data_IF_562079643561
#
_entry.id   IF_562079643561
#
_cell.length_a   1.000
_cell.length_b   1.000
_cell.length_c   1.000
_cell.angle_alpha   90.00
_cell.angle_beta   90.00
_cell.angle_gamma   90.00
#
_symmetry.space_group_name_H-M   'P 1'
#
loop_
_entity.id
_entity.type
_entity.pdbx_description
1 polymer ?
#
# COMPACT_ATOMS: atom_id res chain seq x y z
N UNK A 1 6.90 -10.26 -52.77
CA UNK A 1 7.61 -10.05 -51.63
C UNK A 1 7.56 -9.00 -50.99
N UNK A 2 7.06 -7.58 -51.28
CA UNK A 2 6.96 -6.53 -50.63
C UNK A 2 5.87 -6.76 -49.39
N UNK A 3 4.64 -7.12 -49.57
CA UNK A 3 3.76 -7.54 -48.50
C UNK A 3 4.45 -8.13 -47.56
N UNK A 4 5.43 -9.40 -47.72
CA UNK A 4 5.76 -10.05 -46.60
C UNK A 4 6.41 -9.00 -45.92
N UNK A 5 7.82 -8.31 -46.44
CA UNK A 5 8.37 -7.33 -45.40
C UNK A 5 7.53 -6.78 -44.43
N UNK A 6 6.36 -5.83 -45.01
CA UNK A 6 5.50 -5.13 -44.09
C UNK A 6 5.08 -5.57 -43.57
N UNK A 7 4.32 -6.80 -43.99
CA UNK A 7 4.00 -7.24 -42.13
C UNK A 7 5.09 -8.23 -40.87
N UNK A 8 6.05 -8.00 -41.66
CA UNK A 8 7.20 -8.68 -40.76
C UNK A 8 7.51 -7.13 -39.59
N UNK A 9 7.84 -6.60 -40.45
CA UNK A 9 8.27 -5.49 -39.78
C UNK A 9 7.18 -4.58 -38.77
N UNK A 10 5.94 -4.67 -39.19
CA UNK A 10 4.73 -4.34 -38.31
C UNK A 10 4.51 -5.35 -36.92
N UNK A 11 5.24 -6.08 -37.24
CA UNK A 11 4.83 -7.85 -36.15
C UNK A 11 5.72 -7.76 -35.61
N UNK A 12 7.48 -7.25 -35.53
CA UNK A 12 8.47 -6.78 -35.06
C UNK A 12 7.77 -6.09 -34.30
N UNK A 13 7.39 -4.75 -34.95
CA UNK A 13 7.16 -3.26 -33.72
C UNK A 13 5.95 -3.73 -32.91
N UNK A 14 5.44 -4.37 -33.55
CA UNK A 14 4.23 -4.77 -32.07
C UNK A 14 4.52 -5.63 -31.29
N UNK A 15 5.96 -6.33 -31.33
CA UNK A 15 6.17 -7.46 -30.60
C UNK A 15 7.50 -6.98 -29.46
N UNK A 16 7.91 -5.75 -29.88
CA UNK A 16 9.09 -5.08 -29.42
C UNK A 16 8.05 -3.98 -28.95
N UNK A 17 6.33 -2.99 -29.02
CA UNK A 17 5.87 -2.76 -28.08
C UNK A 17 5.49 -3.25 -26.52
N UNK A 18 4.79 -4.59 -27.18
CA UNK A 18 4.63 -5.87 -25.77
C UNK A 18 5.72 -5.49 -25.06
N UNK A 19 6.74 -6.27 -25.61
CA UNK A 19 8.18 -6.37 -24.79
C UNK A 19 7.94 -5.39 -23.76
N UNK A 20 8.39 -4.39 -24.47
CA UNK A 20 8.64 -2.82 -23.67
C UNK A 20 7.81 -2.72 -22.01
N UNK A 21 6.60 -2.95 -22.83
CA UNK A 21 4.81 -3.03 -21.75
C UNK A 21 5.33 -4.00 -20.74
N UNK A 22 5.63 -5.19 -20.94
CA UNK A 22 6.08 -6.44 -20.29
C UNK A 22 7.08 -6.04 -18.85
N UNK A 23 8.14 -5.32 -19.45
CA UNK A 23 9.04 -4.86 -18.32
C UNK A 23 8.70 -4.03 -18.00
N UNK A 24 8.30 -3.09 -18.31
CA UNK A 24 7.77 -1.84 -17.11
C UNK A 24 6.96 -2.22 -16.52
N UNK A 25 6.00 -3.07 -16.90
CA UNK A 25 5.06 -3.24 -15.61
C UNK A 25 5.66 -4.33 -14.30
N UNK A 26 6.78 -5.62 -15.20
CA UNK A 26 7.76 -6.56 -14.44
C UNK A 26 8.28 -5.85 -13.08
N UNK A 27 9.06 -4.24 -13.55
CA UNK A 27 9.85 -3.22 -12.67
C UNK A 27 8.83 -2.76 -12.03
N UNK A 28 7.90 -2.19 -11.90
CA UNK A 28 7.03 -1.68 -11.01
C UNK A 28 7.01 -2.60 -9.86
N UNK A 29 6.39 -4.12 -10.32
CA UNK A 29 5.96 -4.84 -9.11
C UNK A 29 7.16 -5.53 -8.69
N UNK A 30 8.03 -5.39 -9.20
CA UNK A 30 9.50 -5.49 -8.66
C UNK A 30 9.76 -4.85 -7.93
N UNK A 31 9.66 -3.77 -8.24
CA UNK A 31 9.91 -2.56 -7.12
C UNK A 31 9.45 -2.61 -6.13
N UNK A 32 7.68 -2.79 -5.76
CA UNK A 32 6.31 -2.56 -4.90
C UNK A 32 7.22 -4.14 -4.26
N UNK A 33 7.50 -5.45 -4.73
CA UNK A 33 7.58 -6.64 -3.68
C UNK A 33 9.36 -6.29 -3.02
N UNK A 34 10.02 -5.58 -3.83
CA UNK A 34 11.25 -5.62 -3.32
C UNK A 34 11.46 -4.55 -2.10
N UNK A 35 10.46 -3.22 -2.08
CA UNK A 35 10.37 -2.56 -1.09
C UNK A 35 9.80 -3.23 -0.08
N UNK A 36 9.08 -4.22 -0.11
CA UNK A 36 8.04 -4.96 0.58
C UNK A 36 8.69 -5.57 1.36
N UNK A 37 9.63 -6.67 0.56
CA UNK A 37 10.46 -7.38 1.13
C UNK A 37 11.45 -7.03 2.11
N UNK A 38 12.42 -6.09 1.31
CA UNK A 38 13.01 -4.58 2.33
C UNK A 38 12.71 -4.62 3.37
N UNK A 39 11.25 -3.79 3.21
CA UNK A 39 11.07 -3.37 4.80
C UNK A 39 10.97 -4.84 5.54
N UNK A 40 10.24 -5.95 5.24
CA UNK A 40 10.19 -7.29 5.94
C UNK A 40 11.23 -7.65 6.28
N UNK A 41 12.58 -7.36 6.02
CA UNK A 41 13.91 -8.02 6.23
C UNK A 41 14.29 -6.82 7.55
N UNK A 42 14.47 -5.22 7.38
CA UNK A 42 14.44 -4.88 7.98
C UNK A 42 14.03 -4.05 9.50
N UNK A 43 12.64 -4.34 8.83
CA UNK A 43 11.74 -4.98 10.40
C UNK A 43 12.24 -6.14 11.50
N UNK A 44 12.43 -7.20 10.68
CA UNK A 44 12.98 -8.45 11.41
C UNK A 44 14.56 -8.24 11.90
N UNK A 45 15.33 -7.52 11.18
CA UNK A 45 16.18 -7.01 11.72
C UNK A 45 16.86 -6.36 13.26
N UNK A 46 15.93 -5.50 13.01
CA UNK A 46 16.03 -4.49 14.00
C UNK A 46 14.62 -4.68 15.03
N UNK A 47 14.01 -5.71 15.16
CA UNK A 47 13.61 -6.13 16.19
C UNK A 47 13.84 -7.53 16.68
N UNK A 48 15.44 -7.84 16.01
CA UNK A 48 15.44 -8.88 16.92
C UNK A 48 16.24 -8.35 18.49
N UNK A 49 15.81 -8.11 19.24
CA UNK A 49 16.01 -8.38 20.43
C UNK A 49 16.06 -9.31 21.26
N UNK A 50 17.44 -10.03 21.27
CA UNK A 50 17.68 -11.37 21.51
C UNK A 50 16.75 -11.77 22.62
N UNK A 51 17.03 -13.22 22.49
CA UNK A 51 15.95 -14.25 23.60
C UNK A 51 15.72 -13.52 25.00
N UNK A 52 14.55 -12.95 25.07
CA UNK A 52 14.31 -12.35 26.58
C UNK A 52 14.63 -13.19 27.52
N UNK A 53 15.32 -12.90 28.47
CA UNK A 53 15.92 -14.58 29.62
C UNK A 53 14.58 -14.66 30.23
N UNK A 54 14.21 -15.83 29.75
CA UNK A 54 12.81 -16.33 30.77
C UNK A 54 11.46 -16.68 29.81
N UNK A 55 11.89 -15.98 28.63
CA UNK A 55 10.76 -16.58 27.06
C UNK A 55 11.34 -17.31 26.59
N UNK A 56 10.05 -18.65 25.77
CA UNK A 56 10.73 -19.46 25.27
C UNK A 56 10.98 -18.51 23.49
N UNK A 57 12.20 -18.70 22.92
CA UNK A 57 12.97 -18.31 22.19
C UNK A 57 11.17 -18.99 20.83
N UNK A 58 11.41 -17.44 20.07
CA UNK A 58 9.95 -17.54 19.17
C UNK A 58 10.33 -18.56 18.14
N UNK A 59 9.51 -19.90 17.75
CA UNK A 59 9.75 -20.18 16.56
C UNK A 59 10.04 -19.95 15.24
N UNK A 60 11.12 -20.44 14.08
CA UNK A 60 11.13 -19.60 12.92
C UNK A 60 10.16 -19.21 11.97
N UNK A 61 9.75 -20.04 12.22
CA UNK A 61 7.94 -19.92 11.35
C UNK A 61 7.34 -18.43 11.94
N UNK A 62 7.17 -18.11 13.35
CA UNK A 62 6.28 -16.93 13.73
C UNK A 62 7.32 -15.83 13.59
N UNK A 63 8.35 -16.06 13.48
CA UNK A 63 9.33 -14.69 13.68
C UNK A 63 9.64 -14.21 12.14
N UNK A 64 9.54 -15.03 10.93
CA UNK A 64 9.58 -14.76 9.62
C UNK A 64 8.29 -14.59 9.05
N UNK A 65 7.58 -15.68 9.08
CA UNK A 65 6.15 -15.64 9.26
C UNK A 65 5.46 -14.02 8.70
N UNK A 66 5.11 -13.27 10.60
CA UNK A 66 4.70 -12.33 10.62
C UNK A 66 5.00 -11.55 9.65
N UNK A 67 6.37 -10.72 9.58
CA UNK A 67 7.08 -9.53 8.46
C UNK A 67 6.23 -10.18 6.81
N UNK A 68 6.25 -11.50 6.53
CA UNK A 68 5.83 -11.67 5.03
C UNK A 68 4.48 -11.68 4.98
N UNK A 69 3.39 -12.34 6.05
CA UNK A 69 2.59 -12.02 6.22
C UNK A 69 1.79 -10.53 6.12
N UNK A 70 2.06 -10.01 6.74
CA UNK A 70 1.89 -8.40 7.04
C UNK A 70 2.13 -7.70 5.72
N UNK A 71 3.16 -7.90 5.15
CA UNK A 71 3.34 -7.58 3.57
C UNK A 71 2.59 -8.19 2.46
N UNK A 72 2.40 -8.59 2.62
CA UNK A 72 1.95 -9.97 1.41
C UNK A 72 -0.11 -9.16 1.85
N UNK A 73 -0.55 -8.68 2.95
CA UNK A 73 -2.25 -8.01 3.71
C UNK A 73 -2.23 -6.79 2.54
N UNK A 74 -0.49 -6.15 3.05
CA UNK A 74 -0.74 -4.47 2.65
C UNK A 74 -0.13 -4.57 1.27
N UNK A 75 -0.07 -5.32 0.52
CA UNK A 75 0.22 -5.51 -0.67
C UNK A 75 -1.36 -5.76 -1.57
N UNK A 76 -1.77 -6.76 -0.85
CA UNK A 76 -3.21 -7.25 -1.52
C UNK A 76 -3.96 -5.76 -0.86
N UNK A 77 -4.15 -5.24 0.13
CA UNK A 77 -5.41 -4.28 0.28
C UNK A 77 -4.67 -3.21 -0.44
N UNK A 78 -3.83 -2.82 -1.24
CA UNK A 78 -3.15 -1.90 -1.78
C UNK A 78 -3.39 -1.84 -3.06
N UNK A 79 -3.05 -2.85 -3.34
CA UNK A 79 -3.70 -3.86 -5.16
C UNK A 79 -5.34 -3.75 -5.36
N UNK A 80 -6.16 -3.85 -4.12
CA UNK A 80 -8.08 -3.52 -4.29
C UNK A 80 -8.13 -2.71 -4.17
N UNK A 81 -7.63 -1.89 -3.19
CA UNK A 81 -7.85 -0.20 -3.18
C UNK A 81 -7.27 0.72 -5.01
N UNK A 82 -6.56 -0.03 -5.13
CA UNK A 82 -6.07 0.43 -6.06
C UNK A 82 -6.93 0.17 -7.83
N UNK A 83 -7.12 -0.72 -7.93
CA UNK A 83 -7.81 -1.71 -9.09
C UNK A 83 -9.12 -1.40 -8.63
N UNK A 84 -10.04 -1.40 -7.82
CA UNK A 84 -11.56 -0.75 -7.33
C UNK A 84 -11.03 1.03 -7.83
N UNK A 85 -10.21 1.80 -7.66
CA UNK A 85 -10.35 2.96 -8.10
C UNK A 85 -10.18 3.10 -9.32
N UNK A 86 -9.46 2.42 -10.47
CA UNK A 86 -9.30 2.41 -11.91
C UNK A 86 -10.30 2.88 -12.65
N UNK A 87 -11.26 2.22 -12.96
CA UNK A 87 -12.48 2.57 -13.74
C UNK A 87 -12.78 4.12 -13.44
N UNK A 88 -12.90 4.56 -12.71
CA UNK A 88 -13.17 6.27 -12.11
C UNK A 88 -12.13 6.60 -12.15
N UNK A 89 -11.00 6.65 -12.90
CA UNK A 89 -9.60 7.38 -13.31
C UNK A 89 -9.70 7.07 -14.42
N UNK A 90 -9.98 5.86 -15.03
CA UNK A 90 -10.28 5.89 -16.82
C UNK A 90 -11.61 6.64 -17.02
N UNK A 91 -12.64 6.85 -16.45
CA UNK A 91 -13.54 7.56 -17.10
C UNK A 91 -14.38 6.92 -18.15
N UNK A 92 -15.95 7.49 -18.13
CA UNK A 92 -17.18 6.55 -18.85
C UNK A 92 -16.71 7.12 -20.26
N UNK A 93 -16.47 7.42 -20.81
CA UNK A 93 -16.13 8.94 -21.68
C UNK A 93 -16.16 7.93 -23.28
N UNK A 94 -15.19 7.05 -23.04
CA UNK A 94 -15.28 6.06 -24.46
C UNK A 94 -15.13 4.36 -23.45
N UNK A 95 -16.35 3.76 -23.79
CA UNK A 95 -16.07 2.72 -22.86
C UNK A 95 -15.56 1.04 -23.94
N UNK A 96 -15.59 1.64 -25.39
CA UNK A 96 -15.15 1.07 -26.34
C UNK A 96 -13.52 0.08 -25.52
N UNK A 97 -12.48 2.06 -25.06
CA UNK A 97 -11.69 1.41 -24.91
C UNK A 97 -11.27 1.38 -23.26
N UNK A 98 -12.16 1.63 -22.87
CA UNK A 98 -11.99 1.79 -21.05
C UNK A 98 -11.97 0.47 -20.57
N UNK A 99 -13.43 -0.09 -21.38
CA UNK A 99 -13.79 -1.18 -20.55
C UNK A 99 -13.09 -2.92 -20.86
N UNK A 100 -11.90 -2.83 -21.63
CA UNK A 100 -11.10 -4.17 -21.54
C UNK A 100 -10.33 -4.12 -20.26
N UNK A 101 -9.79 -2.78 -19.88
CA UNK A 101 -8.42 -2.72 -18.71
C UNK A 101 -9.76 -2.94 -17.35
N UNK A 102 -11.18 -2.15 -17.32
CA UNK A 102 -11.58 -2.31 -16.14
C UNK A 102 -12.08 -3.60 -15.69
N UNK A 103 -12.67 -4.29 -17.00
CA UNK A 103 -13.23 -5.98 -16.85
C UNK A 103 -11.51 -6.55 -16.15
N UNK A 104 -10.78 -6.16 -16.68
CA UNK A 104 -9.58 -7.11 -15.97
C UNK A 104 -9.26 -6.75 -14.64
N UNK A 105 -9.12 -5.41 -14.36
CA UNK A 105 -9.46 -4.77 -12.80
C UNK A 105 -10.40 -5.21 -12.15
N UNK A 106 -11.30 -5.63 -12.33
CA UNK A 106 -12.74 -6.31 -11.52
C UNK A 106 -12.00 -7.45 -11.51
N UNK A 107 -11.66 -8.57 -12.07
CA UNK A 107 -11.30 -9.67 -11.60
C UNK A 107 -9.93 -9.61 -11.18
N UNK A 108 -9.13 -9.21 -11.29
CA UNK A 108 -7.99 -8.77 -10.21
C UNK A 108 -8.42 -8.53 -8.99
N UNK A 109 -9.68 -7.91 -8.84
CA UNK A 109 -9.67 -7.02 -7.52
C UNK A 109 -10.65 -8.31 -6.44
N UNK A 110 -11.40 -9.16 -7.22
CA UNK A 110 -11.78 -10.51 -6.49
C UNK A 110 -10.24 -11.01 -6.35
N UNK A 111 -9.44 -11.39 -6.86
CA UNK A 111 -8.04 -12.37 -6.45
C UNK A 111 -7.06 -11.63 -5.30
N UNK A 112 -7.19 -10.31 -5.54
CA UNK A 112 -6.58 -9.43 -4.43
C UNK A 112 -6.93 -9.05 -2.99
N UNK A 113 -8.64 -9.09 -3.70
CA UNK A 113 -8.89 -9.09 -1.92
C UNK A 113 -9.30 -10.61 -1.38
N UNK A 114 -9.26 -12.00 -1.72
CA UNK A 114 -9.25 -12.80 -1.38
C UNK A 114 -7.60 -13.35 -1.19
N UNK A 115 -6.50 -12.79 -1.32
CA UNK A 115 -5.44 -12.55 -1.22
C UNK A 115 -5.34 -12.05 0.07
N UNK A 116 -5.99 -10.70 0.53
CA UNK A 116 -5.57 -10.04 1.60
C UNK A 116 -6.69 -10.38 2.77
N UNK A 117 -7.53 -11.23 2.32
CA UNK A 117 -8.50 -11.96 3.56
C UNK A 117 -7.49 -12.71 3.87
N UNK A 118 -7.27 -13.84 3.32
CA UNK A 118 -5.93 -15.08 3.79
C UNK A 118 -5.01 -14.77 4.42
N UNK A 119 -4.38 -13.21 3.75
CA UNK A 119 -2.90 -12.89 4.58
C UNK A 119 -3.26 -12.43 5.56
N UNK A 120 -4.57 -11.96 6.06
CA UNK A 120 -4.86 -10.98 6.95
C UNK A 120 -5.26 -12.31 8.59
N UNK A 121 -5.95 -13.46 7.69
CA UNK A 121 -6.06 -14.74 8.95
C UNK A 121 -4.45 -15.48 9.07
N UNK A 122 -3.89 -16.01 8.15
CA UNK A 122 -2.55 -15.76 8.54
C UNK A 122 -1.52 -14.72 9.53
N UNK A 123 -1.75 -13.63 9.65
CA UNK A 123 -1.32 -12.71 10.39
C UNK A 123 -1.82 -12.84 11.80
N UNK A 124 -3.17 -13.08 11.59
CA UNK A 124 -4.12 -13.28 13.30
C UNK A 124 -3.26 -14.65 13.88
N UNK A 125 -3.31 -15.72 13.07
CA UNK A 125 -2.75 -16.78 13.81
C UNK A 125 -1.35 -16.68 13.74
N UNK A 126 -0.51 -15.96 13.21
CA UNK A 126 0.69 -16.03 13.82
C UNK A 126 1.06 -15.06 14.82
N UNK A 127 0.61 -13.83 15.03
CA UNK A 127 0.44 -12.88 15.97
C UNK A 127 -0.18 -13.51 17.35
N UNK A 128 -1.30 -14.43 17.03
CA UNK A 128 -1.57 -15.36 18.17
C UNK A 128 -0.41 -16.23 19.08
N UNK A 129 0.17 -16.55 17.82
CA UNK A 129 0.95 -17.65 18.91
C UNK A 129 2.48 -16.70 18.92
N UNK A 130 2.84 -15.43 18.79
CA UNK A 130 3.66 -14.97 19.15
C UNK A 130 3.30 -14.12 20.80
N UNK A 131 2.00 -14.06 20.82
CA UNK A 131 1.59 -13.79 22.10
C UNK A 131 1.45 -15.10 23.28
N UNK A 132 1.57 -15.78 22.92
CA UNK A 132 1.40 -16.76 23.67
C UNK A 132 2.57 -18.34 22.92
N UNK A 133 4.09 -17.89 23.16
CA UNK A 133 5.09 -18.85 22.61
C UNK A 133 5.05 -19.58 23.65
N UNK A 134 5.08 -21.08 22.67
CA UNK A 134 5.03 -22.46 23.04
C UNK A 134 3.29 -23.28 23.19
N UNK A 135 2.73 -22.25 22.90
CA UNK A 135 1.05 -22.81 22.95
C UNK A 135 0.81 -23.61 21.38
N UNK A 136 0.36 -24.96 21.56
CA UNK A 136 -0.57 -25.55 20.50
C UNK A 136 -1.32 -24.15 19.56
N UNK A 137 -1.41 -23.63 18.64
CA UNK A 137 -2.38 -22.89 17.50
C UNK A 137 -3.32 -23.85 17.37
N UNK A 138 -4.09 -23.46 18.34
CA UNK A 138 -5.84 -24.19 18.69
C UNK A 138 -6.79 -23.03 18.24
N UNK A 139 -8.28 -23.59 18.34
CA UNK A 139 -9.30 -22.77 18.26
C UNK A 139 -9.77 -21.89 19.24
N UNK A 140 -9.05 -22.29 20.26
CA UNK A 140 -9.30 -21.81 21.72
C UNK A 140 -8.35 -20.52 21.88
N UNK A 141 -6.78 -20.76 21.48
CA UNK A 141 -5.93 -19.56 21.15
C UNK A 141 -6.45 -18.89 20.22
N UNK A 142 -7.14 -18.81 19.19
CA UNK A 142 -7.41 -17.75 18.38
C UNK A 142 -8.55 -17.05 18.92
N UNK A 143 -9.24 -17.80 19.77
CA UNK A 143 -10.55 -16.79 20.70
C UNK A 143 -10.37 -16.22 20.86
N UNK A 144 -9.54 -16.69 22.12
CA UNK A 144 -8.72 -15.71 23.36
C UNK A 144 -7.96 -14.57 22.97
N UNK A 145 -6.86 -14.91 21.33
CA UNK A 145 -6.41 -13.55 21.15
C UNK A 145 -7.85 -12.67 20.47
N UNK A 146 -8.64 -12.86 19.68
CA UNK A 146 -9.64 -12.08 19.42
C UNK A 146 -10.53 -11.12 20.10
N UNK A 147 -10.43 -12.08 22.07
CA UNK A 147 -11.58 -11.25 22.85
C UNK A 147 -10.70 -10.56 23.92
N UNK A 148 -9.58 -11.26 23.98
CA UNK A 148 -8.01 -10.46 25.01
C UNK A 148 -7.10 -9.32 24.21
N UNK A 149 -6.84 -9.50 22.94
CA UNK A 149 -6.27 -8.30 22.04
C UNK A 149 -6.67 -7.91 21.03
N UNK A 150 -6.71 -6.26 21.48
CA UNK A 150 -7.29 -5.18 20.35
C UNK A 150 -6.53 -5.56 18.55
N UNK A 151 -5.59 -6.18 18.96
CA UNK A 151 -5.09 -6.31 17.23
C UNK A 151 -5.84 -7.82 16.56
N UNK A 152 -6.72 -8.56 17.40
CA UNK A 152 -7.45 -9.82 17.10
C UNK A 152 -8.51 -9.26 16.25
N UNK A 153 -9.34 -8.45 16.50
CA UNK A 153 -11.26 -8.13 16.37
C UNK A 153 -10.40 -7.42 15.04
N UNK A 154 -9.46 -6.38 14.94
CA UNK A 154 -8.64 -5.69 14.17
C UNK A 154 -8.54 -6.46 12.50
N UNK A 155 -7.41 -7.35 12.31
CA UNK A 155 -7.02 -8.65 11.57
C UNK A 155 -8.56 -8.93 11.05
N UNK A 156 -10.01 -9.50 11.74
CA UNK A 156 -10.79 -10.35 11.80
C UNK A 156 -11.74 -9.12 10.81
N UNK A 157 -11.98 -8.21 11.56
CA UNK A 157 -12.66 -7.29 10.50
C UNK A 157 -11.89 -7.14 8.98
N UNK A 158 -10.38 -6.99 9.33
CA UNK A 158 -9.89 -6.52 7.60
C UNK A 158 -10.09 -7.81 7.01
N UNK A 159 -9.99 -9.01 7.41
CA UNK A 159 -10.29 -9.82 6.96
C UNK A 159 -11.48 -10.06 5.76
N UNK A 160 -12.87 -9.59 6.84
CA UNK A 160 -13.99 -9.35 6.48
C UNK A 160 -14.17 -8.47 5.46
N UNK A 161 -13.16 -7.21 5.22
CA UNK A 161 -12.86 -6.42 4.41
C UNK A 161 -12.40 -6.51 3.31
N UNK A 162 -11.70 -7.42 3.15
CA UNK A 162 -11.08 -8.24 1.60
C UNK A 162 -11.97 -9.31 1.34
N UNK A 163 -12.90 -9.94 1.85
CA UNK A 163 -14.04 -10.77 1.56
C UNK A 163 -15.03 -10.43 1.02
N UNK A 164 -15.22 -8.97 1.64
CA UNK A 164 -16.27 -7.94 1.38
C UNK A 164 -15.72 -7.34 -0.23
N UNK A 165 -14.61 -6.81 -0.42
CA UNK A 165 -13.97 -6.49 -1.68
C UNK A 165 -14.37 -7.50 -2.62
N UNK A 166 -13.89 -8.51 -2.54
CA UNK A 166 -13.86 -10.09 -3.27
C UNK A 166 -15.58 -10.68 -3.92
N UNK A 167 -16.25 -10.55 -2.85
CA UNK A 167 -18.09 -10.38 -3.05
C UNK A 167 -18.34 -9.03 -4.18
N UNK A 168 -18.26 -7.58 -3.47
CA UNK A 168 -18.52 -6.79 -4.73
C UNK A 168 -17.76 -6.62 -6.00
N UNK A 169 -16.18 -7.23 -6.00
CA UNK A 169 -15.90 -7.38 -7.26
C UNK A 169 -16.82 -8.39 -8.07
N UNK A 170 -17.13 -9.59 -7.33
CA UNK A 170 -17.64 -10.74 -8.37
C UNK A 170 -19.00 -10.14 -9.05
N UNK A 171 -19.67 -9.40 -8.38
CA UNK A 171 -20.97 -8.84 -8.60
C UNK A 171 -20.11 -7.42 -9.68
N UNK A 172 -19.15 -6.79 -9.43
CA UNK A 172 -18.68 -6.00 -10.52
C UNK A 172 -18.22 -6.88 -11.74
N UNK A 173 -17.81 -8.10 -11.43
CA UNK A 173 -17.64 -8.63 -13.31
C UNK A 173 -18.67 -8.84 -13.46
N UNK A 174 -19.89 -9.74 -12.98
CA UNK A 174 -21.21 -9.88 -13.78
C UNK A 174 -21.91 -8.65 -13.80
N UNK A 175 -22.36 -7.95 -13.71
CA UNK A 175 -22.89 -6.75 -13.84
C UNK A 175 -22.04 -5.50 -14.08
N UNK A 176 -20.60 -5.46 -14.73
CA UNK A 176 -20.32 -4.76 -14.85
C UNK A 176 -20.31 -3.05 -13.97
N UNK A 177 -20.29 -2.06 -14.49
CA UNK A 177 -20.55 -0.44 -14.00
C UNK A 177 -21.96 -0.50 -13.34
N UNK A 178 -23.26 -1.52 -13.43
CA UNK A 178 -23.65 -1.41 -12.33
C UNK A 178 -23.50 -1.26 -10.82
N UNK A 179 -22.76 -2.18 -10.62
CA UNK A 179 -21.74 -1.71 -9.27
C UNK A 179 -20.76 -0.63 -9.16
N UNK A 180 -21.48 0.51 -8.61
CA UNK A 180 -20.42 2.16 -8.62
C UNK A 180 -19.71 1.63 -8.01
N UNK A 181 -18.30 2.24 -8.93
CA UNK A 181 -16.52 1.94 -8.54
C UNK A 181 -16.88 3.18 -7.19
N UNK A 182 -17.48 4.22 -7.03
CA UNK A 182 -16.79 4.61 -5.63
C UNK A 182 -17.15 3.51 -4.44
N UNK A 183 -18.38 2.87 -4.79
CA UNK A 183 -18.75 1.63 -3.50
C UNK A 183 -17.86 0.82 -3.41
N UNK A 184 -17.31 -0.03 -4.44
CA UNK A 184 -16.07 -0.74 -4.20
C UNK A 184 -14.83 -0.37 -3.81
N UNK A 185 -14.80 1.34 -4.06
CA UNK A 185 -13.08 2.12 -3.51
C UNK A 185 -13.37 1.88 -1.94
N UNK A 186 -14.68 2.61 -1.55
CA UNK A 186 -15.44 2.75 -0.31
C UNK A 186 -15.39 1.37 0.58
N UNK A 187 -15.84 0.48 0.13
CA UNK A 187 -16.01 -1.04 0.92
C UNK A 187 -14.10 -1.31 1.32
N UNK A 188 -12.93 -1.09 -0.03
CA UNK A 188 -11.72 -1.36 0.03
C UNK A 188 -10.96 -0.37 1.08
N UNK A 189 -11.82 0.99 1.06
CA UNK A 189 -10.75 1.79 1.93
C UNK A 189 -11.50 1.45 3.82
N UNK A 190 -12.78 1.23 3.87
CA UNK A 190 -13.43 0.58 5.22
C UNK A 190 -12.85 -0.44 5.72
N UNK A 191 -12.59 -1.75 4.67
CA UNK A 191 -11.59 -2.44 5.67
C UNK A 191 -10.29 -2.36 5.75
N UNK A 192 -9.61 -1.75 5.80
CA UNK A 192 -8.45 -1.38 5.99
C UNK A 192 -8.37 -0.12 7.08
N UNK A 193 -9.35 0.29 7.52
CA UNK A 193 -9.53 1.12 8.69
C UNK A 193 -9.40 0.57 10.56
N UNK A 194 -9.68 -0.94 10.46
CA UNK A 194 -9.56 -1.74 11.37
C UNK A 194 -7.83 -2.08 11.69
N UNK A 195 -6.87 -1.90 10.74
CA UNK A 195 -5.50 -2.18 10.78
C UNK A 195 -4.60 -1.00 11.48
N UNK A 196 -5.17 0.20 12.02
CA UNK A 196 -4.89 1.03 12.86
C UNK A 196 -4.78 0.52 13.93
N UNK A 197 -6.27 -0.01 14.19
CA UNK A 197 -6.39 -0.60 15.64
C UNK A 197 -5.71 -1.57 16.38
N UNK A 198 -4.51 -2.27 15.34
CA UNK A 198 -3.75 -3.33 15.36
C UNK A 198 -2.26 -2.69 16.36
N UNK A 199 -2.24 -1.34 16.91
CA UNK A 199 -1.18 -0.47 17.39
C UNK A 199 -1.49 -0.28 18.65
N UNK A 200 -0.81 -0.55 19.57
CA UNK A 200 -1.17 -0.34 21.23
C UNK A 200 -0.98 1.39 21.19
N UNK A 201 -2.24 2.14 20.91
CA UNK A 201 -2.84 3.42 20.97
C UNK A 201 -2.99 3.45 22.52
N UNK A 202 -2.07 4.05 23.24
CA UNK A 202 -1.44 4.00 24.90
C UNK A 202 -3.16 5.16 24.98
N UNK A 203 -3.65 5.05 26.46
CA UNK A 203 -4.78 5.33 27.07
C UNK A 203 -4.15 7.11 27.51
N UNK A 204 -4.65 7.95 26.13
CA UNK A 204 -4.67 8.99 26.67
C UNK A 204 -5.49 10.03 25.84
N UNK A 205 -5.18 11.86 26.76
CA UNK A 205 -6.29 12.40 26.23
C UNK A 205 -6.35 13.04 24.64
N UNK A 206 -5.39 12.52 23.74
CA UNK A 206 -5.91 12.57 22.23
C UNK A 206 -6.05 11.46 21.31
N UNK A 207 -6.57 9.85 22.09
CA UNK A 207 -6.28 8.94 21.69
C UNK A 207 -7.37 8.93 20.61
N UNK A 208 -8.31 9.69 20.03
CA UNK A 208 -9.46 9.44 18.87
C UNK A 208 -8.88 10.18 18.41
N UNK A 209 -7.85 11.43 18.22
CA UNK A 209 -7.49 12.39 17.49
C UNK A 209 -6.32 11.64 16.75
N UNK A 210 -5.48 10.69 17.59
CA UNK A 210 -4.44 10.19 16.90
C UNK A 210 -4.79 9.06 16.30
N UNK A 211 -5.77 8.43 16.64
CA UNK A 211 -6.63 6.83 15.87
C UNK A 211 -7.35 7.59 14.47
N UNK A 212 -7.92 8.53 14.12
CA UNK A 212 -8.44 9.38 13.06
C UNK A 212 -7.59 9.92 12.40
N UNK A 213 -6.58 10.21 12.60
CA UNK A 213 -4.98 10.81 12.10
C UNK A 213 -4.55 9.82 11.38
N UNK A 214 -4.15 8.64 11.86
CA UNK A 214 -3.96 7.42 11.43
C UNK A 214 -4.66 6.68 10.30
N UNK A 215 -6.29 6.79 10.65
CA UNK A 215 -7.09 6.33 9.50
C UNK A 215 -6.94 7.11 8.39
N UNK A 216 -6.59 8.12 8.42
CA UNK A 216 -6.68 9.55 7.50
C UNK A 216 -5.35 9.12 6.44
N UNK A 217 -4.08 8.63 7.26
CA UNK A 217 -2.85 8.35 7.03
C UNK A 217 -2.87 6.98 5.99
N UNK A 218 -3.24 5.91 6.76
CA UNK A 218 -3.62 4.73 5.66
C UNK A 218 -4.51 4.59 4.74
N UNK A 219 -5.81 5.34 4.43
CA UNK A 219 -6.48 5.88 3.65
C UNK A 219 -5.82 6.51 2.16
N UNK A 220 -5.33 7.78 2.51
CA UNK A 220 -4.04 8.48 1.88
C UNK A 220 -2.97 7.69 1.43
N UNK A 221 -2.29 7.13 1.98
CA UNK A 221 -1.29 6.31 1.58
C UNK A 221 -2.01 4.92 0.46
N UNK A 222 -3.08 4.44 0.77
CA UNK A 222 -3.78 3.25 -0.36
C UNK A 222 -3.91 4.00 -0.99
N UNK A 223 -4.86 4.82 -1.35
CA UNK A 223 -5.35 5.59 -2.39
C UNK A 223 -4.44 5.97 -3.69
N UNK A 224 -2.81 6.62 -2.44
CA UNK A 224 -1.55 6.99 -3.69
C UNK A 224 -1.43 5.67 -4.03
N UNK A 225 -0.61 5.32 -3.14
CA UNK A 225 -0.02 3.93 -3.78
C UNK A 225 -0.45 3.54 -4.88
N UNK A 226 -1.41 2.37 -3.77
CA UNK A 226 -2.44 1.59 -4.88
C UNK A 226 -2.76 2.13 -6.17
N UNK A 227 -3.58 3.38 -6.62
CA UNK A 227 -3.96 4.21 -7.42
C UNK A 227 -2.46 4.29 -8.07
N UNK A 228 -1.32 4.54 -8.06
CA UNK A 228 -0.19 4.73 -8.75
C UNK A 228 0.14 3.39 -9.14
N UNK A 229 0.04 2.52 -8.44
CA UNK A 229 0.25 0.93 -9.22
C UNK A 229 -0.35 0.44 -10.36
N UNK A 230 -1.68 0.67 -10.00
CA UNK A 230 -2.78 0.57 -11.06
C UNK A 230 -2.76 1.21 -12.06
N UNK A 231 -2.45 2.54 -12.21
CA UNK A 231 -2.27 3.69 -13.18
C UNK A 231 -0.82 2.59 -14.09
N UNK A 232 0.12 2.83 -13.50
CA UNK A 232 1.69 2.20 -14.04
C UNK A 232 1.52 1.17 -14.70
N UNK A 233 0.71 -0.35 -14.02
CA UNK A 233 0.67 -1.69 -14.81
C UNK A 233 -0.31 -1.63 -15.98
N UNK A 234 -1.68 -1.08 -15.45
CA UNK A 234 -2.79 -1.17 -16.45
C UNK A 234 -2.90 0.28 -17.44
N UNK A 235 -2.35 1.68 -17.43
CA UNK A 235 -2.56 2.49 -17.84
C UNK A 235 -1.54 2.29 -19.25
N UNK A 236 -0.28 2.68 -18.39
CA UNK A 236 1.24 3.39 -18.65
C UNK A 236 1.30 2.77 -20.37
N UNK A 237 0.84 1.33 -20.52
CA UNK A 237 1.08 0.64 -21.66
C UNK A 237 0.67 1.76 -22.74
N UNK A 238 -0.43 2.47 -22.64
CA UNK A 238 -1.78 2.73 -23.58
C UNK A 238 -1.75 4.47 -23.70
N UNK A 239 -1.32 4.92 -24.06
CA UNK A 239 -1.16 6.47 -23.99
C UNK A 239 -1.94 7.15 -23.77
N UNK A 240 -3.58 6.99 -24.80
CA UNK A 240 -4.67 7.80 -24.89
C UNK A 240 -5.45 7.43 -23.51
N UNK A 241 -5.58 6.48 -23.02
CA UNK A 241 -5.94 6.33 -21.82
C UNK A 241 -4.78 6.59 -20.69
N UNK A 242 -3.91 7.20 -20.47
CA UNK A 242 -2.93 7.92 -19.92
C UNK A 242 -2.69 9.37 -19.88
N UNK A 243 -3.22 9.96 -21.38
CA UNK A 243 -3.84 11.51 -21.27
C UNK A 243 -5.01 11.52 -20.49
N UNK A 244 -6.18 11.05 -20.09
CA UNK A 244 -7.91 10.78 -19.03
C UNK A 244 -6.76 10.28 -17.83
N UNK A 245 -6.25 9.35 -17.62
CA UNK A 245 -6.18 8.70 -16.68
C UNK A 245 -5.25 9.83 -15.44
N UNK A 246 -4.36 10.19 -16.24
CA UNK A 246 -3.28 10.64 -14.69
C UNK A 246 -3.50 12.27 -14.57
N UNK A 247 -3.96 13.25 -15.04
CA UNK A 247 -4.80 14.11 -14.72
C UNK A 247 -5.52 14.26 -13.34
N UNK A 248 -6.76 12.89 -13.63
CA UNK A 248 -7.23 13.40 -12.42
C UNK A 248 -6.80 11.88 -11.11
N UNK A 249 -5.73 10.98 -11.84
CA UNK A 249 -5.04 11.03 -10.74
C UNK A 249 -3.74 11.57 -9.89
N UNK A 250 -3.04 12.86 -10.76
CA UNK A 250 -2.43 13.74 -10.14
C UNK A 250 -3.46 14.72 -9.18
N UNK A 251 -4.17 15.21 -9.47
CA UNK A 251 -5.15 15.34 -8.53
C UNK A 251 -5.25 14.78 -6.82
N UNK A 252 -5.75 13.37 -7.09
CA UNK A 252 -5.70 12.47 -5.85
C UNK A 252 -4.16 12.43 -5.23
N UNK A 253 -3.63 12.57 -5.60
CA UNK A 253 -2.30 12.01 -5.45
C UNK A 253 -1.43 13.17 -4.62
N UNK A 254 -1.39 14.23 -5.23
CA UNK A 254 -1.83 15.77 -4.58
C UNK A 254 -2.31 15.70 -3.11
N UNK A 255 -3.93 15.42 -2.84
CA UNK A 255 -4.49 15.27 -1.84
C UNK A 255 -3.76 14.64 -0.77
N UNK A 256 -3.97 13.31 -1.21
CA UNK A 256 -2.95 11.67 -0.76
C UNK A 256 -1.62 12.29 -0.04
N UNK A 257 -0.91 13.04 -0.61
CA UNK A 257 0.46 13.59 -0.45
C UNK A 257 0.21 14.57 0.81
N UNK A 258 -0.80 15.61 0.70
CA UNK A 258 -1.06 16.32 1.78
C UNK A 258 -1.81 15.64 3.50
N UNK A 259 -2.64 14.97 2.50
CA UNK A 259 -3.23 14.25 3.54
C UNK A 259 -2.02 13.12 4.72
N UNK A 260 -1.40 12.08 4.22
CA UNK A 260 -0.34 11.21 4.52
C UNK A 260 1.01 12.14 4.93
N UNK A 261 0.95 13.21 4.47
CA UNK A 261 1.93 14.01 4.79
C UNK A 261 1.89 14.80 6.41
N UNK A 262 0.81 15.11 6.50
CA UNK A 262 0.19 16.09 7.58
C UNK A 262 -0.04 14.91 8.62
N UNK A 263 -0.87 14.38 8.62
CA UNK A 263 -1.44 12.97 9.41
C UNK A 263 0.10 12.38 9.82
N UNK A 264 0.98 12.03 8.94
CA UNK A 264 2.46 11.39 9.66
C UNK A 264 3.12 12.15 10.46
N UNK A 265 3.27 13.90 9.91
CA UNK A 265 4.03 14.48 10.83
C UNK A 265 3.03 14.78 12.56
N UNK A 266 1.88 14.72 12.34
CA UNK A 266 1.39 15.19 13.78
C UNK A 266 1.46 13.98 14.32
N UNK A 267 0.92 12.53 13.59
CA UNK A 267 1.36 11.60 14.63
C UNK A 267 2.49 11.58 15.17
N UNK A 268 4.06 11.34 14.48
CA UNK A 268 5.11 11.40 14.85
C UNK A 268 5.62 12.41 15.70
N UNK A 269 5.07 13.76 15.60
CA UNK A 269 5.40 14.89 16.71
C UNK A 269 4.99 14.99 17.74
N UNK A 270 3.66 14.19 17.63
CA UNK A 270 2.45 13.81 19.25
C UNK A 270 3.32 13.41 19.57
N UNK A 271 3.78 11.62 19.31
CA UNK A 271 4.25 11.01 19.91
C UNK A 271 5.76 11.64 20.63
N UNK A 272 6.73 12.44 20.26
CA UNK A 272 8.23 13.20 20.84
C UNK A 272 6.86 13.79 22.15
N UNK A 273 6.32 14.74 22.00
CA UNK A 273 5.65 15.78 22.75
C UNK A 273 5.19 15.03 24.02
N UNK A 274 4.68 14.16 23.31
CA UNK A 274 4.06 13.50 25.21
C UNK A 274 4.96 12.60 26.07
N UNK A 275 6.31 12.52 24.93
CA UNK A 275 7.02 11.57 25.73
C UNK A 275 7.66 12.41 26.86
N UNK A 276 7.47 12.54 28.40
CA UNK A 276 8.12 13.69 28.96
C UNK A 276 9.34 14.19 29.22
N UNK A 277 10.43 12.44 28.87
CA UNK A 277 11.56 12.96 28.93
C UNK A 277 12.75 13.55 27.80
N UNK A 278 11.80 13.76 26.59
CA UNK A 278 12.51 13.83 25.32
C UNK A 278 12.19 15.09 24.90
N UNK A 279 11.23 15.94 24.32
CA UNK A 279 10.54 17.09 24.05
C UNK A 279 11.04 17.18 22.61
N UNK A 280 11.23 18.23 22.08
CA UNK A 280 11.61 18.77 20.52
C UNK A 280 12.55 18.40 20.63
N UNK A 281 14.07 18.31 21.22
CA UNK A 281 15.52 18.06 21.17
C UNK A 281 15.65 16.68 20.94
N UNK A 282 14.40 15.56 21.39
CA UNK A 282 14.46 14.27 20.84
C UNK A 282 14.45 14.13 19.48
N UNK A 283 14.16 15.03 18.90
CA UNK A 283 14.30 15.09 17.29
C UNK A 283 15.49 14.97 16.06
N UNK A 284 16.58 15.03 17.48
CA UNK A 284 18.12 14.78 16.61
C UNK A 284 18.47 13.91 17.59
N UNK A 285 18.33 13.97 19.06
CA UNK A 285 18.86 12.97 19.63
C UNK A 285 18.44 11.59 19.96
N UNK A 286 17.19 11.39 19.45
CA UNK A 286 16.80 9.82 19.90
C UNK A 286 17.23 9.48 18.19
N UNK A 287 16.92 8.05 18.47
CA UNK A 287 16.53 6.97 17.35
C UNK A 287 15.68 7.60 16.72
N UNK A 288 14.14 7.31 17.22
CA UNK A 288 12.85 7.85 16.99
C UNK A 288 13.04 8.87 16.37
N UNK A 289 13.41 9.93 16.85
CA UNK A 289 13.37 11.50 15.70
C UNK A 289 14.07 11.58 14.66
N UNK A 290 15.51 10.73 14.47
CA UNK A 290 15.86 10.32 13.38
C UNK A 290 15.78 9.42 12.54
N UNK A 291 14.66 8.50 12.41
CA UNK A 291 13.91 7.97 11.43
C UNK A 291 12.73 8.82 11.64
N UNK A 292 11.75 9.47 11.62
CA UNK A 292 11.06 10.77 11.69
C UNK A 292 11.46 11.98 10.93
N UNK A 293 12.42 12.25 10.88
CA UNK A 293 13.52 13.48 10.28
C UNK A 293 13.22 12.20 8.72
N UNK A 294 13.89 11.39 8.40
CA UNK A 294 14.03 10.43 7.66
C UNK A 294 12.77 10.22 6.79
N UNK A 295 11.66 10.28 7.60
CA UNK A 295 10.19 10.23 6.93
C UNK A 295 10.14 11.70 6.01
N UNK A 296 10.61 12.66 7.26
CA UNK A 296 9.85 14.10 6.38
C UNK A 296 11.28 14.32 5.42
N UNK A 297 12.42 13.96 5.43
CA UNK A 297 13.00 14.02 3.75
C UNK A 297 12.28 13.10 2.66
N UNK A 298 12.15 11.74 3.18
CA UNK A 298 11.08 11.06 1.73
C UNK A 298 10.00 11.94 1.53
N UNK A 299 8.98 12.70 2.55
CA UNK A 299 8.20 13.53 1.65
C UNK A 299 8.46 14.38 1.15
N UNK A 300 9.38 15.71 1.13
CA UNK A 300 9.53 16.27 0.63
C UNK A 300 10.27 16.15 -0.98
N UNK A 301 11.18 14.69 -0.69
CA UNK A 301 11.52 13.88 -1.96
C UNK A 301 10.18 13.82 -2.93
N UNK A 302 9.11 13.18 -1.79
CA UNK A 302 7.72 13.02 -3.15
C UNK A 302 7.17 13.93 -3.52
N UNK A 303 6.96 14.70 -3.09
CA UNK A 303 6.50 16.87 -3.00
C UNK A 303 7.03 17.14 -4.35
N UNK A 304 8.99 16.87 -4.47
CA UNK A 304 9.32 16.96 -5.66
C UNK A 304 9.05 16.50 -6.65
N UNK A 305 9.47 15.44 -6.66
CA UNK A 305 8.64 14.08 -7.65
C UNK A 305 7.16 14.38 -8.12
N UNK A 306 6.33 14.63 -7.50
CA UNK A 306 4.81 14.71 -7.68
C UNK A 306 5.30 16.38 -8.58
N UNK A 307 5.31 17.40 -8.13
CA UNK A 307 5.44 18.65 -8.69
C UNK A 307 6.14 18.40 -10.16
N UNK A 308 7.35 17.58 -10.34
CA UNK A 308 8.07 17.11 -11.72
C UNK A 308 7.04 16.67 -12.37
N UNK A 309 6.23 15.58 -11.52
CA UNK A 309 4.93 15.04 -12.79
C UNK A 309 4.59 15.80 -12.98
N UNK A 310 4.14 16.77 -12.22
CA UNK A 310 2.75 17.45 -12.60
C UNK A 310 3.00 18.72 -13.41
N UNK A 311 4.01 19.48 -13.18
CA UNK A 311 4.34 20.89 -14.36
C UNK A 311 5.34 20.60 -15.16
N UNK A 312 5.60 19.18 -15.04
CA UNK A 312 6.92 18.99 -16.99
C UNK A 312 5.96 17.76 -17.80
N UNK A 313 5.99 16.96 -16.56
CA UNK A 313 5.42 15.44 -17.44
C UNK A 313 4.14 15.86 -17.87
N UNK A 314 3.34 15.79 -17.09
CA UNK A 314 1.50 15.96 -17.34
C UNK A 314 1.17 16.94 -18.98
N UNK A 315 2.15 17.67 -19.12
CA UNK A 315 1.63 18.81 -20.46
C UNK A 315 2.49 18.01 -21.70
N UNK A 316 3.13 17.09 -21.20
CA UNK A 316 3.82 16.17 -22.11
C UNK A 316 2.90 14.73 -22.57
N UNK A 317 1.93 14.62 -21.70
CA UNK A 317 1.53 13.25 -21.29
C UNK A 317 -0.12 13.60 -22.36
N UNK A 318 -0.60 15.08 -22.12
CA UNK A 318 -1.17 15.50 -22.92
C UNK A 318 -1.34 15.93 -24.38
N UNK A 319 -0.07 15.61 -24.21
CA UNK A 319 0.24 16.30 -26.07
C UNK A 319 0.51 14.62 -26.73
N UNK A 320 0.43 13.70 -25.82
CA UNK A 320 0.22 12.26 -26.20
C UNK A 320 2.06 11.82 -26.70
N UNK A 321 2.96 12.58 -25.66
CA UNK A 321 4.60 12.63 -26.58
C UNK A 321 4.96 11.40 -25.52
N UNK A 322 6.42 10.97 -26.11
CA UNK A 322 6.86 9.82 -25.58
C UNK A 322 7.20 10.81 -23.79
N UNK A 323 7.40 10.12 -22.75
CA UNK A 323 7.94 10.29 -21.76
C UNK A 323 8.66 9.55 -20.54
N UNK A 324 9.55 9.84 -19.78
CA UNK A 324 10.18 9.04 -18.96
C UNK A 324 9.29 8.75 -17.79
N UNK A 325 7.67 8.49 -18.00
CA UNK A 325 6.97 8.36 -16.94
C UNK A 325 7.31 7.04 -15.81
N UNK A 326 7.55 5.98 -16.58
CA UNK A 326 7.48 4.74 -15.45
C UNK A 326 8.97 4.75 -14.89
N UNK A 327 9.88 5.87 -15.85
CA UNK A 327 11.18 6.06 -14.29
C UNK A 327 10.70 6.82 -13.37
N UNK A 328 9.97 7.92 -13.53
CA UNK A 328 9.80 8.80 -12.02
C UNK A 328 8.40 8.17 -11.22
N UNK A 329 7.74 7.17 -11.84
CA UNK A 329 6.87 6.17 -11.17
C UNK A 329 7.38 5.03 -10.27
N UNK A 330 8.40 4.57 -11.02
CA UNK A 330 9.35 3.58 -9.97
C UNK A 330 10.37 4.35 -9.15
N UNK A 331 10.50 5.78 -9.11
CA UNK A 331 11.54 5.99 -8.12
C UNK A 331 10.60 6.61 -7.03
N UNK A 332 9.37 6.88 -7.63
CA UNK A 332 8.15 7.49 -6.36
C UNK A 332 7.97 6.42 -5.71
N UNK A 333 7.92 5.20 -6.76
CA UNK A 333 6.96 3.66 -5.65
C UNK A 333 8.70 4.03 -4.50
N UNK A 334 10.04 3.66 -5.12
CA UNK A 334 11.17 3.35 -4.32
C UNK A 334 11.03 3.70 -3.22
N UNK A 335 11.30 5.41 -3.46
CA UNK A 335 11.07 6.39 -2.19
C UNK A 335 10.00 6.03 -1.09
N UNK A 336 8.90 5.80 -1.41
CA UNK A 336 7.42 5.38 -0.92
C UNK A 336 7.65 4.23 0.06
N UNK A 337 8.51 2.92 -0.49
CA UNK A 337 9.21 1.82 0.01
C UNK A 337 9.94 1.74 1.15
N UNK A 338 11.03 3.00 0.89
CA UNK A 338 12.24 3.56 1.87
C UNK A 338 11.25 4.20 3.49
N UNK A 339 10.15 5.16 2.87
CA UNK A 339 9.21 6.05 4.06
C UNK A 339 8.36 4.68 4.63
N UNK A 340 7.82 3.52 3.69
CA UNK A 340 6.96 2.51 4.51
C UNK A 340 7.70 1.88 5.37
N UNK A 341 9.10 1.50 4.96
CA UNK A 341 9.93 0.60 5.76
C UNK A 341 10.36 1.45 7.00
N UNK A 342 10.85 2.56 6.95
CA UNK A 342 11.10 3.25 8.32
C UNK A 342 9.89 3.30 9.32
N UNK A 343 8.82 3.34 8.38
CA UNK A 343 8.01 3.70 9.33
C UNK A 343 7.38 2.19 10.37
N UNK A 344 7.73 0.96 9.04
CA UNK A 344 7.69 -0.10 9.78
C UNK A 344 8.52 -0.63 11.49
N UNK A 345 9.76 0.01 10.88
CA UNK A 345 11.21 0.40 11.56
C UNK A 345 10.37 0.81 13.28
N UNK A 346 9.93 2.17 13.24
CA UNK A 346 9.69 3.59 13.91
C UNK A 346 8.39 2.93 14.92
N UNK A 347 7.30 2.22 14.25
CA UNK A 347 6.18 1.39 15.07
C UNK A 347 6.91 0.45 16.31
N UNK A 348 8.33 0.37 15.87
CA UNK A 348 8.94 -0.74 17.09
C UNK A 348 9.95 -0.41 17.56
N UNK A 349 10.33 1.28 17.13
CA UNK A 349 11.61 1.87 18.19
C UNK A 349 11.46 2.12 19.34
N UNK A 350 12.39 1.88 20.27
CA UNK A 350 12.00 2.34 21.97
C UNK A 350 12.03 3.60 21.84
N UNK A 351 11.31 4.08 22.78
CA UNK A 351 11.25 6.32 22.37
C UNK A 351 12.38 5.82 24.23
N UNK A 352 13.60 4.93 24.67
CA UNK A 352 14.66 5.31 25.48
C UNK A 352 15.49 5.96 24.95
N UNK A 353 16.46 6.86 26.13
CA UNK A 353 17.27 7.76 26.03
C UNK A 353 18.35 6.66 26.53
#
# INVERSE_FOLDING_TARGET
MRNVAVHEAVSRTEQTKRSRARTAKALVVAALLGAALLTALAATAYTDVGTIPGLPALPPLVRFGIPVARAALDLAALATVGLSMLPKLLGFDQPKRTEPVAARARQLTVFTGLVWMLSALVSLVLQAMEASPGSPATTGLLVAYVENVPAGPGLLASAGGGLLCAVVGLFAVRFGESVPTELRTIVALLGLLPMPLTGHATDWQYHDFSMISMELHVVGAAMWVGGLAAVAVFVAPRRELLAEAVPRFSKLAGLALLVVGASGMFNGLMELIITPSVGLAGLVTTQYGQILIGKAVCLVVLAVIGAQMRFRLLPRIARQERTALMTWVIFEVAVMGVAYGLGVVLSRAPLII
#
